data_IF_538927965610
#
_entry.id   IF_538927965610
#
_cell.length_a   1.000
_cell.length_b   1.000
_cell.length_c   1.000
_cell.angle_alpha   90.00
_cell.angle_beta   90.00
_cell.angle_gamma   90.00
#
_symmetry.space_group_name_H-M   'P 1'
#
loop_
_entity.id
_entity.type
_entity.pdbx_description
1 polymer ?
#
# COMPACT_ATOMS: atom_id res chain seq x y z
N UNK A 1 -7.12 34.02 -4.47
CA UNK A 1 -5.49 34.21 -3.76
C UNK A 1 -4.12 34.65 -4.31
N UNK A 2 -3.63 33.67 -5.26
CA UNK A 2 -2.38 34.51 -5.67
C UNK A 2 -2.11 35.75 -6.51
N UNK A 3 -3.66 35.47 -7.40
CA UNK A 3 -2.96 36.55 -8.06
C UNK A 3 -3.75 38.10 -7.21
N UNK A 4 -4.40 37.89 -5.75
CA UNK A 4 -4.63 39.30 -5.60
C UNK A 4 -3.52 39.87 -4.63
N UNK A 5 -2.26 39.00 -4.29
CA UNK A 5 -1.39 39.02 -3.47
C UNK A 5 -0.07 39.57 -4.65
N UNK A 6 -0.48 39.08 -6.05
CA UNK A 6 0.67 39.60 -7.02
C UNK A 6 0.19 41.28 -7.39
N UNK A 7 -1.17 40.98 -7.40
CA UNK A 7 -1.69 42.61 -7.26
C UNK A 7 -1.28 43.48 -6.32
N UNK A 8 -1.64 43.24 -5.37
CA UNK A 8 -0.98 44.16 -4.20
C UNK A 8 0.92 44.16 -4.32
N UNK A 9 1.72 43.33 -4.60
CA UNK A 9 3.17 43.43 -4.86
C UNK A 9 3.40 44.39 -6.15
N UNK A 10 2.33 44.59 -6.99
CA UNK A 10 2.41 45.36 -8.15
C UNK A 10 1.94 46.66 -7.47
N UNK A 11 1.38 46.93 -6.51
CA UNK A 11 1.52 48.36 -5.98
C UNK A 11 0.11 48.78 -5.82
N UNK A 12 -1.18 47.59 -5.76
CA UNK A 12 -2.29 48.27 -5.91
C UNK A 12 -2.46 47.48 -4.12
N UNK A 13 -3.47 48.74 -3.97
CA UNK A 13 -3.60 49.34 -2.43
C UNK A 13 -4.78 47.54 -1.72
N UNK A 14 -4.34 47.00 -0.58
CA UNK A 14 -5.17 46.20 -0.11
C UNK A 14 -6.48 46.27 -0.04
N UNK A 15 -7.11 47.27 0.12
CA UNK A 15 -9.14 47.34 0.40
C UNK A 15 -9.43 47.21 -1.41
N UNK A 16 -8.59 47.65 -2.26
CA UNK A 16 -8.87 48.13 -3.61
C UNK A 16 -8.84 46.45 -4.07
N UNK A 17 -7.99 45.73 -3.70
CA UNK A 17 -7.43 44.25 -4.28
C UNK A 17 -8.37 43.30 -3.38
N UNK A 18 -9.00 43.56 -2.03
CA UNK A 18 -10.09 42.75 -1.64
C UNK A 18 -11.41 42.78 -2.19
N UNK A 19 -11.62 44.51 -2.97
CA UNK A 19 -13.48 44.17 -3.54
C UNK A 19 -12.84 43.35 -4.62
N UNK A 20 -12.04 43.65 -5.72
CA UNK A 20 -11.37 43.15 -7.05
C UNK A 20 -11.43 42.14 -7.06
N UNK A 21 -11.27 41.21 -6.12
CA UNK A 21 -10.24 39.85 -6.04
C UNK A 21 -11.29 39.00 -4.93
N UNK A 22 -12.30 39.90 -4.11
CA UNK A 22 -13.74 38.90 -3.40
C UNK A 22 -12.83 38.44 -2.57
N UNK A 23 -12.07 38.35 -1.88
CA UNK A 23 -11.15 38.42 -0.83
C UNK A 23 -11.26 38.72 0.44
N UNK A 24 -11.21 38.64 1.67
CA UNK A 24 -11.71 39.44 2.72
C UNK A 24 -10.51 39.83 3.00
N UNK A 25 -10.71 41.25 3.39
CA UNK A 25 -9.37 42.05 3.84
C UNK A 25 -8.51 41.78 4.84
N UNK A 26 -9.47 41.09 6.04
CA UNK A 26 -8.06 40.83 6.75
C UNK A 26 -7.26 39.33 6.57
N UNK A 27 -8.11 38.42 5.67
CA UNK A 27 -7.46 37.34 5.24
C UNK A 27 -5.77 37.82 4.59
N UNK A 28 -6.58 38.95 3.36
CA UNK A 28 -5.36 39.62 2.45
C UNK A 28 -4.33 40.02 3.54
N UNK A 29 -4.47 40.74 4.17
CA UNK A 29 -3.56 41.30 5.48
C UNK A 29 -2.81 40.45 6.13
N UNK A 30 -3.20 39.53 6.94
CA UNK A 30 -2.37 38.20 7.52
C UNK A 30 -2.03 37.23 5.85
N UNK A 31 -2.12 37.13 5.40
CA UNK A 31 -1.38 36.70 3.69
C UNK A 31 0.57 37.32 3.79
N UNK A 32 -0.26 38.89 3.71
CA UNK A 32 1.06 39.69 3.63
C UNK A 32 1.72 40.17 4.54
N UNK A 33 0.78 39.80 5.70
CA UNK A 33 2.80 39.90 7.31
C UNK A 33 2.52 38.58 7.93
N UNK A 34 2.37 37.29 6.75
CA UNK A 34 3.01 36.31 6.40
C UNK A 34 2.87 35.20 7.75
N UNK A 35 1.67 35.84 8.57
CA UNK A 35 0.88 34.99 9.72
C UNK A 35 0.44 33.49 9.30
N UNK A 36 -0.06 33.65 7.92
CA UNK A 36 -0.71 32.37 8.06
C UNK A 36 0.26 32.12 5.94
N UNK A 37 1.05 31.28 5.50
CA UNK A 37 1.36 31.27 4.10
C UNK A 37 0.39 30.94 3.23
N UNK A 38 0.49 31.20 2.00
CA UNK A 38 -0.74 30.42 0.84
C UNK A 38 -0.04 28.86 0.90
N UNK A 39 -0.91 28.00 0.68
CA UNK A 39 -0.79 26.34 0.28
C UNK A 39 -0.32 26.01 1.83
N UNK A 40 0.19 26.59 2.66
CA UNK A 40 0.31 25.71 4.01
C UNK A 40 -0.38 25.15 4.65
N UNK A 41 -0.67 24.15 4.88
CA UNK A 41 -1.01 22.91 5.99
C UNK A 41 -1.67 23.85 7.33
N UNK A 42 -2.95 23.77 7.62
CA UNK A 42 -2.92 24.23 9.02
C UNK A 42 -2.79 23.22 10.25
N UNK A 43 -2.41 23.36 10.81
CA UNK A 43 -1.62 22.46 12.06
C UNK A 43 -0.62 22.65 12.73
N UNK A 44 -0.38 21.79 13.33
CA UNK A 44 1.34 21.19 13.84
C UNK A 44 2.08 20.39 12.25
N UNK A 45 3.39 20.37 12.50
CA UNK A 45 4.01 19.74 11.44
C UNK A 45 3.58 18.34 11.32
N UNK A 46 3.22 17.26 10.34
CA UNK A 46 3.25 16.26 10.34
C UNK A 46 4.13 15.74 10.50
N UNK A 47 4.13 14.26 11.54
CA UNK A 47 4.78 13.13 11.38
C UNK A 47 5.52 12.33 10.37
N UNK A 48 4.76 12.55 9.18
CA UNK A 48 5.09 12.10 7.70
C UNK A 48 5.42 12.66 6.99
N UNK A 49 6.03 12.45 6.08
CA UNK A 49 6.26 13.36 4.76
C UNK A 49 5.38 13.23 4.04
N UNK A 50 5.52 14.27 2.80
CA UNK A 50 4.52 14.55 1.61
C UNK A 50 4.17 13.22 1.18
N UNK A 51 5.21 12.19 0.56
CA UNK A 51 4.89 10.92 -0.26
C UNK A 51 4.03 10.40 0.86
N UNK A 52 4.67 10.02 2.00
CA UNK A 52 3.80 8.85 3.16
C UNK A 52 2.60 9.34 3.14
N UNK A 53 1.80 10.65 3.49
CA UNK A 53 0.73 10.84 3.30
C UNK A 53 0.00 11.09 2.42
N UNK A 54 0.15 10.82 0.99
CA UNK A 54 -0.23 10.49 0.01
C UNK A 54 -0.19 8.81 -0.16
N UNK A 55 -0.11 8.16 0.43
CA UNK A 55 -0.22 6.60 0.23
C UNK A 55 -1.80 6.31 1.11
N UNK A 56 -2.25 5.37 0.82
CA UNK A 56 -3.20 4.84 1.06
C UNK A 56 -3.11 4.38 3.13
N UNK A 57 -3.67 5.40 3.68
CA UNK A 57 -3.45 4.97 5.06
C UNK A 57 -4.14 3.99 5.68
N UNK A 58 -4.21 3.19 7.06
CA UNK A 58 -4.68 2.53 7.44
C UNK A 58 -6.36 2.64 7.60
N UNK A 59 -6.57 3.77 7.42
CA UNK A 59 -8.41 3.99 7.18
C UNK A 59 -9.06 3.40 6.10
N UNK A 60 -7.90 4.00 5.14
CA UNK A 60 -8.64 3.39 3.96
C UNK A 60 -8.02 1.94 3.58
N UNK A 61 -7.12 1.55 3.63
CA UNK A 61 -7.09 -0.13 3.64
C UNK A 61 -8.38 -0.80 4.75
N UNK A 62 -8.80 -0.28 5.56
CA UNK A 62 -9.55 -0.82 6.59
C UNK A 62 -11.13 -1.15 5.71
N UNK A 63 -11.32 0.16 5.16
CA UNK A 63 -12.50 0.55 4.70
C UNK A 63 -12.73 0.05 3.38
N UNK A 64 -11.27 -0.45 2.64
CA UNK A 64 -11.46 -1.30 1.75
C UNK A 64 -11.52 -2.61 1.64
N UNK A 65 -10.96 -3.28 2.71
CA UNK A 65 -11.15 -4.43 2.59
C UNK A 65 -12.50 -4.71 3.07
N UNK A 66 -13.40 -3.83 3.98
CA UNK A 66 -14.57 -3.61 4.55
C UNK A 66 -15.41 -3.97 2.59
N UNK A 67 -15.49 -3.07 2.51
CA UNK A 67 -16.62 -2.86 1.07
C UNK A 67 -16.29 -4.25 0.02
N UNK A 68 -14.88 -4.96 -0.31
CA UNK A 68 -14.67 -5.88 -0.80
C UNK A 68 -14.31 -7.54 -0.03
N UNK A 69 -15.20 -7.47 0.87
CA UNK A 69 -15.48 -8.18 1.63
C UNK A 69 -15.99 -9.86 1.53
N UNK A 70 -16.61 -9.71 0.69
CA UNK A 70 -16.73 -11.36 -0.12
C UNK A 70 -16.10 -11.61 -1.16
N UNK A 71 -15.01 -10.65 -1.70
CA UNK A 71 -14.49 -11.74 -2.44
C UNK A 71 -12.50 -10.88 -2.01
N UNK A 72 -12.18 -10.63 -0.90
CA UNK A 72 -10.72 -10.44 -0.20
C UNK A 72 -11.15 -10.72 1.00
N UNK A 73 -10.10 -11.81 1.58
CA UNK A 73 -9.40 -11.97 2.66
C UNK A 73 -8.45 -11.99 3.04
N UNK A 74 -7.85 -11.43 4.23
CA UNK A 74 -6.82 -11.34 4.40
C UNK A 74 -6.40 -12.74 5.11
N UNK A 75 -4.83 -13.16 4.30
CA UNK A 75 -4.18 -14.49 4.64
C UNK A 75 -3.31 -13.70 5.58
N UNK A 76 -2.84 -14.83 6.73
CA UNK A 76 -1.78 -14.90 7.18
C UNK A 76 -0.81 -15.67 6.66
N UNK A 77 0.14 -14.91 6.02
CA UNK A 77 1.24 -15.24 5.26
C UNK A 77 1.99 -16.85 6.37
N UNK A 78 1.81 -17.86 5.56
CA UNK A 78 2.68 -19.15 5.71
C UNK A 78 4.25 -18.88 6.33
N UNK A 79 4.57 -18.53 7.76
CA UNK A 79 5.99 -18.43 7.82
C UNK A 79 6.36 -19.89 7.15
N UNK A 80 7.48 -19.14 6.33
CA UNK A 80 8.47 -20.13 5.04
C UNK A 80 9.20 -20.47 6.38
N UNK A 81 9.74 -22.17 5.99
CA UNK A 81 10.67 -22.37 7.22
C UNK A 81 12.09 -22.39 6.22
N UNK A 82 13.24 -22.14 7.20
CA UNK A 82 14.60 -21.90 6.35
C UNK A 82 14.83 -23.12 5.11
N UNK A 83 14.32 -23.91 5.46
CA UNK A 83 14.25 -25.10 4.53
C UNK A 83 13.51 -24.55 2.77
N UNK A 84 12.77 -24.04 3.36
CA UNK A 84 11.79 -23.31 2.21
C UNK A 84 12.37 -21.82 1.54
N UNK A 85 13.28 -21.18 2.44
CA UNK A 85 13.92 -20.04 1.83
C UNK A 85 15.37 -20.16 0.92
N UNK A 86 16.36 -21.68 1.54
CA UNK A 86 17.21 -21.60 0.93
C UNK A 86 17.17 -22.45 -0.62
N UNK A 87 15.81 -22.68 -1.37
CA UNK A 87 15.70 -23.13 -2.45
C UNK A 87 16.47 -22.36 -3.64
N UNK A 88 17.16 -22.99 -4.23
CA UNK A 88 17.16 -22.12 -5.50
C UNK A 88 16.85 -22.94 -6.84
N UNK A 89 16.75 -22.39 -8.22
CA UNK A 89 16.43 -22.31 -9.08
C UNK A 89 16.82 -23.78 -9.84
N UNK A 90 18.46 -23.88 -9.59
CA UNK A 90 19.42 -24.93 -9.68
C UNK A 90 18.60 -26.36 -8.93
N UNK A 91 18.74 -26.22 -8.23
CA UNK A 91 17.51 -27.30 -6.95
C UNK A 91 16.26 -28.01 -7.63
N UNK A 92 15.38 -26.70 -7.76
CA UNK A 92 14.43 -26.88 -7.89
C UNK A 92 14.46 -27.68 -9.53
N UNK A 93 15.10 -27.13 -10.34
CA UNK A 93 15.00 -28.30 -11.78
C UNK A 93 15.43 -29.68 -11.52
N UNK A 94 16.83 -29.79 -10.59
CA UNK A 94 16.99 -30.70 -10.06
C UNK A 94 15.73 -31.98 -9.68
N UNK A 95 15.49 -30.94 -8.65
CA UNK A 95 14.35 -31.85 -7.85
C UNK A 95 12.75 -32.75 -9.50
N UNK A 96 12.60 -31.99 -9.98
CA UNK A 96 11.70 -31.83 -10.70
C UNK A 96 12.14 -33.30 -12.43
N UNK A 97 13.72 -32.77 -12.57
CA UNK A 97 14.21 -34.00 -13.39
C UNK A 97 14.41 -35.11 -12.73
N UNK A 98 14.56 -35.28 -11.15
CA UNK A 98 14.45 -36.31 -10.60
C UNK A 98 12.96 -37.37 -10.07
N UNK A 99 12.00 -36.38 -10.18
CA UNK A 99 10.58 -37.05 -9.86
C UNK A 99 10.50 -37.49 -11.34
N UNK A 100 10.28 -36.76 -12.78
CA UNK A 100 10.03 -37.22 -13.85
C UNK A 100 10.60 -38.35 -14.15
N UNK A 101 11.95 -38.33 -14.11
CA UNK A 101 12.99 -40.08 -14.26
C UNK A 101 12.28 -40.81 -12.88
N UNK A 102 12.01 -40.38 -11.76
CA UNK A 102 11.34 -41.77 -10.73
C UNK A 102 9.70 -42.27 -11.44
N UNK A 103 9.09 -41.45 -12.29
CA UNK A 103 7.52 -41.33 -12.55
C UNK A 103 7.52 -42.29 -13.88
N UNK A 104 8.84 -42.09 -14.69
CA UNK A 104 9.21 -43.21 -16.05
C UNK A 104 9.50 -44.40 -15.18
N UNK A 105 10.47 -44.38 -14.85
CA UNK A 105 10.65 -45.82 -14.01
C UNK A 105 9.71 -46.46 -13.54
N UNK A 106 8.95 -46.30 -12.72
CA UNK A 106 7.81 -46.78 -12.45
C UNK A 106 6.45 -46.70 -13.32
N UNK A 107 6.64 -46.53 -14.40
CA UNK A 107 5.95 -46.38 -15.52
C UNK A 107 4.02 -45.71 -15.72
N UNK A 108 4.44 -44.60 -14.65
CA UNK A 108 3.22 -44.27 -13.83
C UNK A 108 3.47 -42.63 -14.43
N UNK A 109 3.75 -42.37 -15.41
CA UNK A 109 3.63 -40.87 -15.92
C UNK A 109 1.85 -40.72 -16.39
N UNK A 110 1.28 -41.86 -17.22
CA UNK A 110 -0.35 -41.63 -17.65
C UNK A 110 -1.16 -42.43 -16.54
N UNK A 111 -1.02 -42.20 -15.75
CA UNK A 111 -1.92 -42.49 -14.82
C UNK A 111 -3.31 -41.66 -14.81
N UNK A 112 -4.42 -42.23 -14.31
CA UNK A 112 -5.68 -41.64 -14.39
C UNK A 112 -5.95 -40.81 -12.62
N UNK A 113 -6.39 -39.69 -12.98
CA UNK A 113 -6.53 -38.76 -11.66
C UNK A 113 -7.35 -39.72 -10.73
N UNK A 114 -8.11 -40.43 -11.07
CA UNK A 114 -8.47 -40.97 -9.67
C UNK A 114 -7.93 -42.27 -9.07
N UNK A 115 -6.65 -42.72 -9.42
CA UNK A 115 -5.72 -43.63 -8.88
C UNK A 115 -4.54 -43.01 -8.02
N UNK A 116 -4.31 -41.55 -8.07
CA UNK A 116 -4.28 -40.69 -7.25
C UNK A 116 -4.22 -40.18 -5.72
N UNK A 117 -3.89 -40.63 -4.83
CA UNK A 117 -4.34 -40.70 -3.43
C UNK A 117 -3.60 -39.57 -2.49
N UNK A 118 -3.57 -38.58 -2.25
CA UNK A 118 -2.94 -37.90 -1.37
C UNK A 118 -2.84 -38.35 0.07
N UNK A 119 -1.49 -38.58 0.44
CA UNK A 119 -1.62 -38.81 2.07
C UNK A 119 -0.97 -37.67 3.23
N UNK A 120 -1.43 -37.28 3.81
CA UNK A 120 -0.37 -36.13 4.61
C UNK A 120 -0.13 -36.36 6.17
N UNK A 121 0.69 -36.48 6.98
CA UNK A 121 0.46 -37.12 8.54
C UNK A 121 0.28 -35.29 9.19
N UNK A 122 -0.38 -35.37 10.77
CA UNK A 122 -0.50 -34.34 11.02
C UNK A 122 -0.24 -34.92 12.04
N UNK A 123 0.34 -34.27 13.20
CA UNK A 123 0.82 -34.49 14.38
C UNK A 123 -0.11 -33.56 15.24
N UNK A 124 -1.12 -34.76 16.20
CA UNK A 124 -1.65 -34.03 17.27
C UNK A 124 -0.94 -33.93 18.49
N UNK A 125 -0.59 -33.04 19.36
CA UNK A 125 0.06 -32.71 20.41
C UNK A 125 -1.31 -32.81 21.05
N UNK A 126 -1.10 -34.25 22.14
CA UNK A 126 -1.78 -34.33 23.03
C UNK A 126 -2.10 -33.67 24.70
N UNK A 127 -0.95 -32.97 24.58
CA UNK A 127 -1.15 -32.47 25.98
C UNK A 127 -0.45 -30.70 25.50
N UNK A 128 -1.09 -29.42 26.27
CA UNK A 128 -0.74 -28.17 25.68
C UNK A 128 0.93 -28.08 26.38
#
# INVERSE_FOLDING_TARGET
>A
MANALSAIKKGVVLRAASVAYEVPYSTLNDKRDGKSQIGAKSGGKSVLSMEEENLPGRHWLDAFMKRHSSELAARVPQNLSQRRTDVTEVKLRAWFQEVELHLKNKNVQDVDGNRVFNCYETAALLNP
#
